data_IF_754161020945
#
_entry.id   IF_754161020945
#
_cell.length_a   1.000
_cell.length_b   1.000
_cell.length_c   1.000
_cell.angle_alpha   90.00
_cell.angle_beta   90.00
_cell.angle_gamma   90.00
#
_symmetry.space_group_name_H-M   'P 1'
#
loop_
_entity.id
_entity.type
_entity.pdbx_description
1 polymer ?
#
# COMPACT_ATOMS: atom_id res chain seq x y z
N UNK A 1 -5.39 21.57 68.87
CA UNK A 1 -5.25 21.60 67.02
C UNK A 1 -3.55 21.52 66.86
N UNK A 2 -3.13 20.70 66.04
CA UNK A 2 -3.68 19.91 64.70
C UNK A 2 -2.90 18.65 64.22
N UNK A 3 -4.00 17.99 63.62
CA UNK A 3 -3.68 17.02 62.77
C UNK A 3 -2.80 17.11 61.98
N UNK A 4 -1.35 16.37 61.59
CA UNK A 4 -1.39 16.29 60.19
C UNK A 4 -1.02 14.76 60.03
N UNK A 5 -1.79 14.14 59.48
CA UNK A 5 -1.73 13.02 58.48
C UNK A 5 -0.86 12.62 57.29
N UNK A 6 0.22 11.71 56.71
CA UNK A 6 0.56 11.77 55.68
C UNK A 6 1.28 10.37 55.02
N UNK A 7 0.33 9.27 54.51
CA UNK A 7 0.52 8.56 53.52
C UNK A 7 0.57 9.04 52.24
N UNK A 8 0.85 8.49 51.28
CA UNK A 8 2.04 7.63 50.73
C UNK A 8 3.07 7.91 49.96
N UNK A 9 4.12 7.80 49.99
CA UNK A 9 5.47 7.84 48.84
C UNK A 9 5.16 6.52 47.76
N UNK A 10 4.12 7.11 46.87
CA UNK A 10 3.41 6.13 45.58
C UNK A 10 3.10 6.48 45.11
N UNK A 11 3.83 7.41 44.36
CA UNK A 11 3.49 8.17 43.18
C UNK A 11 4.65 9.07 42.54
N UNK A 12 5.74 7.85 42.09
CA UNK A 12 6.91 8.94 41.16
C UNK A 12 7.53 7.62 40.28
N UNK A 13 6.83 6.55 39.61
CA UNK A 13 7.71 5.60 38.59
C UNK A 13 6.73 5.25 37.54
N UNK A 14 5.46 6.38 36.63
CA UNK A 14 5.03 6.21 35.60
C UNK A 14 4.82 7.16 35.27
N UNK A 15 6.24 7.64 34.35
CA UNK A 15 6.42 8.56 33.35
C UNK A 15 6.80 8.93 32.43
N UNK A 16 7.40 7.82 31.71
CA UNK A 16 8.38 7.45 31.24
C UNK A 16 8.77 6.68 29.69
N UNK A 17 7.33 6.81 29.29
CA UNK A 17 6.79 5.90 28.00
C UNK A 17 5.26 6.78 27.23
N UNK A 18 5.86 7.97 26.64
CA UNK A 18 5.22 8.74 25.47
C UNK A 18 5.50 9.37 24.86
N UNK A 19 6.59 8.99 24.07
CA UNK A 19 7.24 9.79 22.92
C UNK A 19 6.35 8.61 21.91
N UNK A 20 5.11 9.55 21.37
CA UNK A 20 4.19 9.37 20.27
C UNK A 20 5.42 9.68 18.91
N UNK A 21 5.83 8.93 18.62
CA UNK A 21 6.51 9.86 17.47
C UNK A 21 5.59 10.39 15.99
N UNK A 22 5.87 11.19 15.95
CA UNK A 22 5.04 11.98 14.95
C UNK A 22 5.63 11.52 13.24
N UNK A 23 4.35 10.72 13.16
CA UNK A 23 4.33 9.93 11.39
C UNK A 23 4.45 11.40 10.93
N UNK A 24 5.60 11.30 10.29
CA UNK A 24 6.13 13.16 9.18
C UNK A 24 5.09 12.75 7.83
N UNK A 25 3.96 13.54 7.60
CA UNK A 25 3.53 13.46 6.51
C UNK A 25 4.31 13.54 5.33
N UNK A 26 5.57 13.64 5.18
CA UNK A 26 6.49 13.09 4.24
C UNK A 26 7.08 11.88 4.04
N UNK A 27 6.82 11.38 4.68
CA UNK A 27 7.53 10.06 5.00
C UNK A 27 6.21 8.66 4.52
N UNK A 28 7.53 7.67 3.23
CA UNK A 28 6.52 6.89 2.73
C UNK A 28 6.02 5.35 3.86
N UNK A 29 5.13 4.88 3.72
CA UNK A 29 4.97 3.80 4.80
C UNK A 29 5.07 2.55 3.69
N UNK A 30 4.95 1.47 4.65
CA UNK A 30 5.72 0.32 3.93
C UNK A 30 4.24 -0.01 2.24
N UNK A 31 4.58 -0.68 1.23
CA UNK A 31 3.87 -1.05 0.49
C UNK A 31 2.64 -1.73 0.99
N UNK A 32 1.36 -1.57 0.49
CA UNK A 32 0.24 -2.17 1.17
C UNK A 32 -0.82 -2.16 -0.07
N UNK A 33 -1.61 -3.34 -0.23
CA UNK A 33 -2.10 -3.76 -1.69
C UNK A 33 -3.46 -4.26 -0.58
N UNK A 34 -5.00 -3.84 -1.42
CA UNK A 34 -6.31 -4.40 -0.83
C UNK A 34 -6.55 -5.00 -2.09
N UNK A 35 -6.16 -4.97 -3.53
CA UNK A 35 -6.45 -5.66 -3.95
C UNK A 35 -7.09 -4.97 -5.45
N UNK A 36 -8.44 -5.13 -5.92
CA UNK A 36 -9.13 -4.28 -6.40
C UNK A 36 -10.26 -3.38 -5.63
N UNK A 37 -9.44 -2.11 -5.00
CA UNK A 37 -10.82 -1.48 -3.97
C UNK A 37 -11.94 -1.34 -4.40
N UNK A 38 -12.85 -1.23 -3.60
CA UNK A 38 -14.26 -1.71 -4.09
C UNK A 38 -14.76 -1.96 -5.16
N UNK A 39 -14.11 -3.12 -6.06
CA UNK A 39 -14.41 -3.90 -7.11
C UNK A 39 -13.92 -5.14 -6.57
N UNK A 40 -14.73 -5.97 -7.37
CA UNK A 40 -14.46 -7.44 -6.83
C UNK A 40 -12.78 -7.84 -7.94
N UNK A 41 -12.27 -8.60 -7.25
CA UNK A 41 -11.09 -8.97 -8.03
C UNK A 41 -11.25 -10.05 -8.92
N UNK A 42 -12.37 -10.31 -8.97
CA UNK A 42 -12.36 -11.92 -10.07
C UNK A 42 -13.87 -12.08 -9.92
N UNK A 43 -14.01 -12.45 -11.34
CA UNK A 43 -15.21 -12.87 -11.26
C UNK A 43 -15.52 -15.00 -11.84
N UNK A 44 -15.24 -15.26 -10.67
CA UNK A 44 -15.48 -17.05 -10.30
C UNK A 44 -16.33 -17.75 -11.16
N UNK A 45 -17.29 -16.67 -11.35
CA UNK A 45 -18.30 -17.85 -12.38
C UNK A 45 -18.02 -17.55 -13.55
N UNK A 46 -16.84 -16.57 -14.10
CA UNK A 46 -17.17 -16.92 -15.01
C UNK A 46 -15.20 -17.26 -15.84
N UNK A 47 -14.59 -17.68 -14.93
CA UNK A 47 -13.11 -17.80 -14.78
C UNK A 47 -12.05 -16.86 -14.93
N UNK A 48 -12.75 -15.25 -14.53
CA UNK A 48 -11.13 -14.51 -14.95
C UNK A 48 -10.83 -13.88 -14.25
N UNK A 49 -10.12 -13.82 -13.77
CA UNK A 49 -9.05 -12.75 -13.08
C UNK A 49 -7.78 -11.88 -13.06
N UNK A 50 -8.61 -10.77 -13.00
CA UNK A 50 -7.72 -9.58 -13.13
C UNK A 50 -6.82 -8.58 -11.55
N UNK A 51 -6.77 -9.73 -10.63
CA UNK A 51 -6.10 -8.88 -9.77
C UNK A 51 -5.02 -8.52 -9.53
N UNK A 52 -4.25 -9.05 -10.40
CA UNK A 52 -2.97 -8.81 -10.84
C UNK A 52 -2.36 -7.64 -11.23
N UNK A 53 -3.44 -6.94 -12.15
CA UNK A 53 -3.94 -5.98 -12.91
C UNK A 53 -3.87 -4.62 -11.38
N UNK A 54 -4.59 -5.30 -10.93
CA UNK A 54 -4.86 -4.09 -9.51
C UNK A 54 -4.15 -3.85 -8.73
N UNK A 55 -3.09 -4.74 -7.91
CA UNK A 55 -1.96 -5.07 -7.04
C UNK A 55 -1.08 -4.30 -8.26
N UNK A 56 -0.44 -3.91 -9.47
CA UNK A 56 0.19 -3.29 -10.45
C UNK A 56 0.08 -2.17 -10.48
N UNK A 57 -1.17 -1.62 -10.23
CA UNK A 57 -2.20 -0.46 -10.37
C UNK A 57 -2.00 0.79 -9.09
N UNK A 58 -2.10 -0.35 -7.76
CA UNK A 58 -1.60 0.16 -6.32
C UNK A 58 -0.36 0.02 -6.43
N UNK A 59 0.41 -0.27 -6.43
CA UNK A 59 2.02 0.14 -6.84
C UNK A 59 1.94 1.12 -7.34
N UNK A 60 1.80 2.02 -8.37
CA UNK A 60 1.90 3.14 -8.93
C UNK A 60 1.08 3.94 -7.37
N UNK A 61 -0.37 4.03 -7.55
CA UNK A 61 -0.89 4.54 -6.92
C UNK A 61 -0.79 5.14 -5.10
N UNK A 62 -0.06 3.76 -4.38
CA UNK A 62 1.13 4.04 -3.61
C UNK A 62 2.02 4.93 -3.37
N UNK A 63 2.99 4.74 -4.83
CA UNK A 63 4.34 5.68 -5.35
C UNK A 63 3.75 6.77 -4.94
N UNK A 64 2.66 7.45 -5.52
CA UNK A 64 2.23 8.99 -5.99
C UNK A 64 3.03 9.21 -7.29
N UNK A 65 2.72 10.63 -7.39
CA UNK A 65 3.64 11.76 -8.57
C UNK A 65 2.69 12.24 -9.35
N UNK A 66 2.91 12.73 -10.37
CA UNK A 66 2.44 13.79 -11.24
C UNK A 66 1.05 13.14 -11.58
N UNK A 67 0.31 14.16 -11.86
CA UNK A 67 -1.27 13.72 -12.46
C UNK A 67 -1.00 13.11 -13.83
N UNK A 68 0.14 13.58 -14.55
CA UNK A 68 0.47 12.53 -15.42
C UNK A 68 1.13 11.01 -15.69
N UNK A 69 1.37 11.31 -14.55
CA UNK A 69 1.95 9.57 -14.06
C UNK A 69 0.76 8.84 -13.45
N UNK A 70 -0.46 9.86 -12.89
CA UNK A 70 -1.45 9.01 -12.28
C UNK A 70 -2.44 8.56 -13.57
N UNK A 71 -2.47 9.37 -14.87
CA UNK A 71 -3.05 8.52 -16.23
C UNK A 71 -2.35 7.72 -16.42
N UNK A 72 -0.93 7.49 -16.80
CA UNK A 72 -0.69 6.35 -17.21
C UNK A 72 -0.65 5.72 -16.58
N UNK A 73 -0.72 5.37 -15.26
CA UNK A 73 -1.04 4.27 -13.94
C UNK A 73 -2.26 4.02 -14.39
N UNK A 74 -3.41 4.94 -14.62
CA UNK A 74 -5.08 4.26 -14.83
C UNK A 74 -5.34 3.68 -16.36
N UNK A 75 -4.12 4.04 -17.08
CA UNK A 75 -4.47 3.81 -18.82
C UNK A 75 -4.03 2.15 -18.67
N UNK A 76 -2.66 1.88 -17.98
CA UNK A 76 -2.21 0.59 -17.71
C UNK A 76 -2.74 -0.32 -17.12
N UNK A 77 -4.06 -0.12 -16.28
CA UNK A 77 -4.89 -0.71 -15.79
C UNK A 77 -5.68 -1.02 -16.53
N UNK A 78 -6.54 -0.47 -16.89
CA UNK A 78 -7.24 -0.22 -18.73
C UNK A 78 -6.91 -1.31 -19.53
N UNK A 79 -5.59 -1.38 -19.86
CA UNK A 79 -5.15 -2.20 -20.56
C UNK A 79 -4.74 -3.51 -20.28
N UNK A 80 -3.93 -3.33 -19.14
CA UNK A 80 -4.30 -4.95 -18.19
C UNK A 80 -5.46 -5.78 -18.24
N UNK A 81 -6.77 -4.80 -17.93
CA UNK A 81 -7.65 -5.58 -17.55
C UNK A 81 -8.72 -5.75 -18.40
N UNK A 82 -8.22 -5.19 -19.97
CA UNK A 82 -8.48 -5.72 -21.13
C UNK A 82 -8.13 -7.27 -21.66
N UNK A 83 -6.86 -7.42 -21.97
CA UNK A 83 -5.81 -8.01 -22.09
C UNK A 83 -6.27 -9.48 -20.98
N UNK A 84 -6.69 -9.42 -19.84
CA UNK A 84 -6.70 -10.78 -18.85
C UNK A 84 -8.27 -10.55 -19.06
N UNK A 85 -9.19 -10.22 -19.61
CA UNK A 85 -10.38 -10.39 -19.73
C UNK A 85 -11.19 -10.53 -20.80
N UNK A 86 -10.94 -10.20 -21.62
CA UNK A 86 -10.82 -9.50 -23.04
C UNK A 86 -12.67 -9.26 -23.02
N UNK A 87 -12.73 -8.36 -22.20
CA UNK A 87 -14.34 -7.20 -21.98
C UNK A 87 -14.36 -5.69 -21.80
N UNK A 88 -13.65 -5.11 -22.95
CA UNK A 88 -13.98 -3.52 -22.82
C UNK A 88 -14.54 -2.50 -21.84
N UNK A 89 -15.84 -3.45 -21.91
CA UNK A 89 -16.79 -2.60 -20.80
C UNK A 89 -16.41 -2.42 -19.62
N UNK A 90 -15.67 -4.02 -19.11
CA UNK A 90 -14.83 -4.21 -17.67
C UNK A 90 -13.79 -2.71 -17.32
N UNK A 91 -12.72 -2.80 -18.16
CA UNK A 91 -12.09 -2.42 -18.44
C UNK A 91 -12.29 -0.86 -18.52
N UNK A 92 -13.12 -0.37 -19.42
CA UNK A 92 -13.32 1.06 -19.23
C UNK A 92 -14.07 1.24 -17.95
N UNK A 93 -15.07 0.08 -17.79
CA UNK A 93 -15.41 0.79 -15.95
C UNK A 93 -14.60 1.24 -15.09
N UNK A 94 -13.52 0.41 -14.76
CA UNK A 94 -12.64 0.55 -13.63
C UNK A 94 -11.64 1.18 -14.38
N UNK A 95 -11.45 1.71 -15.20
CA UNK A 95 -10.66 3.30 -15.43
C UNK A 95 -11.17 4.42 -15.05
N UNK A 96 -12.47 4.56 -15.58
CA UNK A 96 -13.67 5.61 -14.71
C UNK A 96 -13.45 5.37 -13.33
N UNK A 97 -13.92 4.35 -12.86
CA UNK A 97 -14.07 3.99 -11.45
C UNK A 97 -12.37 4.81 -11.15
N UNK A 98 -11.42 5.06 -11.10
CA UNK A 98 -10.19 5.39 -10.81
C UNK A 98 -9.78 6.76 -10.70
N UNK A 99 -10.16 6.75 -12.20
CA UNK A 99 -10.24 8.16 -12.74
C UNK A 99 -11.39 9.32 -11.66
N UNK A 100 -12.08 9.01 -11.12
CA UNK A 100 -12.67 9.50 -10.24
C UNK A 100 -12.13 9.57 -8.56
N UNK A 101 -12.72 8.38 -8.12
CA UNK A 101 -12.64 7.89 -6.91
C UNK A 101 -10.97 7.54 -6.44
N UNK A 102 -10.20 7.67 -7.26
CA UNK A 102 -8.93 7.61 -7.24
C UNK A 102 -7.87 8.81 -6.82
N UNK A 103 -8.93 9.80 -6.85
CA UNK A 103 -8.05 10.93 -6.99
C UNK A 103 -7.38 11.81 -6.04
N UNK A 104 -6.08 12.06 -5.93
CA UNK A 104 -5.59 12.86 -4.72
C UNK A 104 -5.95 13.78 -3.57
N UNK A 105 -7.18 14.11 -3.87
CA UNK A 105 -7.95 15.47 -3.60
C UNK A 105 -8.91 14.34 -2.36
N UNK A 106 -9.58 12.71 -2.51
CA UNK A 106 -10.35 11.96 -2.08
C UNK A 106 -9.20 11.57 -0.99
N UNK A 107 -10.19 11.86 0.91
CA UNK A 107 -9.66 10.88 1.96
C UNK A 107 -9.76 9.35 1.78
N UNK A 108 -9.61 8.75 1.00
CA UNK A 108 -10.01 7.55 0.67
C UNK A 108 -8.41 6.87 0.79
N UNK A 109 -8.66 5.49 1.03
CA UNK A 109 -7.31 4.49 1.44
C UNK A 109 -6.51 4.25 0.52
N UNK A 110 -7.56 4.10 -0.89
CA UNK A 110 -7.19 3.98 -2.11
C UNK A 110 -6.55 5.10 -3.31
N UNK A 111 -6.48 6.11 -2.64
CA UNK A 111 -5.88 7.35 -3.63
C UNK A 111 -4.88 7.65 -3.87
N UNK A 112 -4.85 8.36 -5.15
CA UNK A 112 -3.21 8.41 -5.20
C UNK A 112 -2.45 9.22 -4.30
N UNK A 113 -1.34 8.75 -4.32
CA UNK A 113 -0.10 8.70 -3.22
C UNK A 113 -0.55 8.34 -1.99
N UNK A 114 -1.64 7.24 -1.97
CA UNK A 114 -1.72 6.77 -0.56
C UNK A 114 -0.36 5.95 0.66
N UNK A 115 0.34 5.65 -0.48
CA UNK A 115 1.36 5.31 0.66
C UNK A 115 1.82 6.86 1.46
N UNK A 116 1.35 7.65 1.04
CA UNK A 116 1.90 9.03 2.13
C UNK A 116 1.19 9.13 3.20
N UNK A 117 1.61 10.36 3.94
CA UNK A 117 0.69 11.29 4.55
C UNK A 117 -0.74 12.02 4.00
N UNK A 118 -1.94 12.29 4.35
CA UNK A 118 -3.03 13.05 3.38
C UNK A 118 -2.62 14.41 3.12
N UNK A 119 -2.35 15.05 1.79
CA UNK A 119 -2.34 16.05 1.45
C UNK A 119 -0.87 16.31 0.65
N UNK A 120 -0.41 15.23 0.11
CA UNK A 120 0.87 15.21 -0.95
C UNK A 120 0.29 15.75 -2.34
N UNK A 121 -0.99 15.38 -2.55
CA UNK A 121 -1.44 15.56 -4.16
C UNK A 121 -0.87 15.02 -5.23
N UNK A 122 -0.61 15.80 -6.46
CA UNK A 122 0.15 15.19 -6.99
C UNK A 122 1.35 16.01 -7.19
N UNK A 123 2.19 15.84 -6.30
CA UNK A 123 3.25 16.02 -6.15
C UNK A 123 4.63 14.94 -6.88
N UNK A 124 4.94 15.22 -8.01
CA UNK A 124 6.37 14.24 -8.00
C UNK A 124 7.20 13.91 -7.19
N UNK A 125 7.96 12.51 -7.16
CA UNK A 125 8.75 12.49 -6.03
C UNK A 125 10.28 12.61 -6.60
N UNK A 126 11.12 13.12 -5.69
CA UNK A 126 12.52 13.23 -5.73
C UNK A 126 13.33 12.13 -5.87
N UNK A 127 14.58 12.30 -6.16
CA UNK A 127 15.85 11.41 -6.24
C UNK A 127 15.61 10.27 -4.82
N UNK A 128 15.20 10.89 -3.39
CA UNK A 128 15.48 10.08 -2.11
C UNK A 128 14.41 9.31 -2.06
N UNK A 129 13.13 9.65 -2.03
CA UNK A 129 11.51 9.31 -2.38
C UNK A 129 11.83 8.29 -2.91
N UNK A 130 11.90 8.34 -4.26
CA UNK A 130 11.97 7.47 -5.46
C UNK A 130 12.66 5.96 -5.12
N UNK A 131 14.15 6.27 -4.31
CA UNK A 131 14.94 5.11 -3.90
C UNK A 131 14.45 4.64 -2.92
N UNK A 132 13.68 5.37 -1.88
CA UNK A 132 12.51 4.85 -1.07
C UNK A 132 11.63 3.79 -1.00
N UNK A 133 11.15 4.62 -2.40
CA UNK A 133 9.79 3.61 -2.90
C UNK A 133 10.13 2.34 -3.72
N UNK A 134 11.50 2.58 -4.39
CA UNK A 134 12.04 1.36 -4.83
C UNK A 134 12.25 0.15 -4.08
N UNK A 135 12.90 0.85 -2.43
CA UNK A 135 13.52 -0.19 -1.41
C UNK A 135 12.21 -0.53 -0.57
N UNK A 136 11.14 -0.50 -0.28
CA UNK A 136 10.12 -0.42 0.27
C UNK A 136 9.07 -1.44 -0.50
N UNK A 137 9.30 -1.17 -2.01
CA UNK A 137 8.45 -2.49 -3.10
C UNK A 137 9.75 -3.83 -2.93
N UNK A 138 10.63 -3.70 -2.92
CA UNK A 138 11.70 -4.69 -3.11
C UNK A 138 11.41 -5.64 -1.76
N UNK A 139 11.33 -5.09 -0.44
CA UNK A 139 10.94 -5.57 1.04
C UNK A 139 9.41 -6.42 0.74
N UNK A 140 8.92 -5.38 0.31
CA UNK A 140 7.69 -6.35 -0.13
C UNK A 140 7.65 -7.63 -1.27
N UNK A 141 8.12 -7.34 -2.31
CA UNK A 141 8.17 -8.63 -3.10
C UNK A 141 8.99 -9.61 -2.57
N UNK A 142 10.53 -9.30 -1.86
CA UNK A 142 11.04 -10.42 -0.73
C UNK A 142 10.20 -11.10 0.07
N UNK A 143 8.84 -10.72 0.54
CA UNK A 143 8.40 -11.14 1.45
C UNK A 143 7.41 -11.94 1.43
N UNK A 144 6.40 -10.87 0.90
CA UNK A 144 5.34 -11.31 0.08
C UNK A 144 5.13 -11.84 -1.51
N UNK A 145 5.48 -10.93 -2.12
CA UNK A 145 5.23 -11.30 -3.49
C UNK A 145 4.62 -10.44 -4.30
N UNK A 146 4.51 -9.62 -5.42
CA UNK A 146 3.35 -9.13 -6.36
C UNK A 146 2.15 -10.44 -6.68
N UNK A 147 2.72 -11.30 -7.59
CA UNK A 147 1.48 -12.36 -7.86
C UNK A 147 0.79 -12.90 -6.96
N UNK A 148 0.64 -12.61 -5.59
CA UNK A 148 -0.38 -12.98 -4.44
C UNK A 148 -1.66 -11.96 -4.66
N UNK A 149 -2.76 -12.16 -4.70
CA UNK A 149 -4.34 -11.33 -4.53
C UNK A 149 -4.28 -11.54 -2.48
N UNK A 150 -4.63 -10.02 -2.57
CA UNK A 150 -4.84 -10.19 -1.10
C UNK A 150 -6.34 -10.70 -0.89
N UNK A 151 -6.29 -11.52 0.26
CA UNK A 151 -7.29 -13.13 0.45
C UNK A 151 -7.23 -14.03 -0.29
N UNK A 152 -6.35 -14.51 -1.27
CA UNK A 152 -5.48 -15.34 -1.81
C UNK A 152 -4.78 -16.54 -0.97
N UNK A 153 -4.98 -16.88 -0.06
CA UNK A 153 -4.40 -17.88 0.56
C UNK A 153 -3.84 -19.04 -0.34
N UNK A 154 -3.10 -18.94 -0.99
CA UNK A 154 -1.34 -19.75 -1.52
C UNK A 154 -0.86 -20.37 -0.11
N UNK A 155 -0.53 -21.78 -0.35
CA UNK A 155 -0.30 -22.74 0.46
C UNK A 155 1.47 -22.03 0.57
N UNK A 156 2.18 -21.54 1.58
CA UNK A 156 3.05 -21.34 2.43
C UNK A 156 4.20 -20.84 1.23
N UNK A 157 4.96 -20.59 0.46
CA UNK A 157 6.49 -20.59 -0.02
C UNK A 157 7.08 -20.94 1.25
N UNK A 158 7.66 -22.26 1.16
CA UNK A 158 8.44 -22.83 2.10
C UNK A 158 9.71 -21.93 2.00
N UNK A 159 10.02 -20.69 2.75
CA UNK A 159 11.60 -20.33 2.56
C UNK A 159 12.66 -21.25 2.08
N UNK A 160 13.03 -20.88 0.80
CA UNK A 160 14.35 -21.51 0.23
C UNK A 160 15.39 -22.00 1.76
N UNK A 161 15.90 -23.02 1.80
CA UNK A 161 17.14 -22.79 3.18
C UNK A 161 18.25 -21.81 2.59
N UNK A 162 18.48 -21.18 3.07
CA UNK A 162 19.89 -20.68 3.11
C UNK A 162 20.88 -21.34 2.57
N UNK A 163 21.40 -21.61 1.72
CA UNK A 163 22.78 -22.19 1.58
C UNK A 163 23.64 -21.72 2.39
N UNK A 164 24.21 -23.06 2.95
CA UNK A 164 24.82 -23.09 4.01
C UNK A 164 26.80 -22.58 3.29
N UNK A 165 27.37 -22.00 3.96
CA UNK A 165 28.86 -21.41 3.32
C UNK A 165 29.81 -22.66 3.31
N UNK A 166 30.10 -23.14 2.16
CA UNK A 166 30.83 -24.05 1.81
C UNK A 166 32.38 -24.12 2.49
N UNK A 167 32.39 -24.89 3.26
CA UNK A 167 33.40 -25.16 4.37
C UNK A 167 34.54 -25.35 3.59
N UNK A 168 35.64 -24.58 3.11
CA UNK A 168 37.22 -24.09 2.52
C UNK A 168 38.13 -25.50 3.78
#
# INVERSE_FOLDING_TARGET
MTRAAGWPVAVLACFVALLGGCASPNTLRPFSTDGCSLYPDRAASIGQDWCGCCVAHDRAYWRGGSEADRLRADEALRACVLERTDDPARAATMFRGVRIGGSAWWPTPFRWGYGWGYGRYYRSLDLAESAEADRLEALYEAEVGFDQCPGRSMARRTPLPMASPAKR
#
